data_IF_709917546626
#
_entry.id   IF_709917546626
#
_cell.length_a   1.000
_cell.length_b   1.000
_cell.length_c   1.000
_cell.angle_alpha   90.00
_cell.angle_beta   90.00
_cell.angle_gamma   90.00
#
_symmetry.space_group_name_H-M   'P 1'
#
loop_
_entity.id
_entity.type
_entity.pdbx_description
1 polymer ?
#
# COMPACT_ATOMS: atom_id res chain seq x y z
N UNK A 1 -86.57 3.81 45.29
CA UNK A 1 -85.16 2.79 45.87
C UNK A 1 -83.97 3.77 46.08
N UNK A 2 -83.55 3.80 47.11
CA UNK A 2 -82.99 3.11 47.59
C UNK A 2 -81.68 2.35 47.13
N UNK A 3 -79.58 3.27 47.38
CA UNK A 3 -79.14 3.57 48.43
C UNK A 3 -77.73 4.14 47.60
N UNK A 4 -77.65 5.27 48.59
CA UNK A 4 -76.29 5.63 48.94
C UNK A 4 -75.41 5.33 49.14
N UNK A 5 -74.16 6.09 48.53
CA UNK A 5 -73.07 6.29 49.42
C UNK A 5 -71.86 6.73 48.29
N UNK A 6 -71.37 8.17 48.54
CA UNK A 6 -70.59 8.63 49.63
C UNK A 6 -69.10 8.00 49.16
N UNK A 7 -68.11 9.01 48.72
CA UNK A 7 -67.36 10.27 49.23
C UNK A 7 -66.74 11.30 48.18
N UNK A 8 -66.44 12.55 48.33
CA UNK A 8 -66.14 13.40 49.38
C UNK A 8 -64.70 14.02 49.07
N UNK A 9 -64.32 15.04 47.88
CA UNK A 9 -63.23 16.05 48.44
C UNK A 9 -61.66 15.69 47.68
N UNK A 10 -60.98 16.38 46.83
CA UNK A 10 -61.24 18.14 47.42
C UNK A 10 -60.42 18.69 46.10
N UNK A 11 -60.47 20.24 45.47
CA UNK A 11 -59.75 20.87 44.78
C UNK A 11 -58.63 21.32 45.41
N UNK A 12 -57.56 20.96 45.57
CA UNK A 12 -56.84 22.49 45.51
C UNK A 12 -55.62 22.63 43.96
N UNK A 13 -55.65 23.80 43.43
CA UNK A 13 -55.05 24.21 42.27
C UNK A 13 -53.57 24.97 42.47
N UNK A 14 -52.10 23.91 42.46
CA UNK A 14 -51.28 25.20 42.46
C UNK A 14 -50.26 24.68 41.08
N UNK A 15 -50.70 25.93 40.11
CA UNK A 15 -50.03 25.68 39.01
C UNK A 15 -48.78 26.78 39.50
N UNK A 16 -47.13 26.28 38.97
CA UNK A 16 -46.00 27.29 39.41
C UNK A 16 -45.97 28.33 38.88
N UNK A 17 -46.14 29.88 39.61
CA UNK A 17 -46.04 30.65 38.63
C UNK A 17 -44.14 30.89 38.64
N UNK A 18 -44.49 31.24 37.36
CA UNK A 18 -42.74 31.44 36.63
C UNK A 18 -42.30 33.19 37.03
N UNK A 19 -41.79 33.47 37.54
CA UNK A 19 -41.27 34.71 37.76
C UNK A 19 -39.75 34.58 36.76
N UNK A 20 -39.68 35.59 35.94
CA UNK A 20 -38.49 35.45 34.89
C UNK A 20 -37.81 36.96 35.56
N UNK A 21 -36.58 36.74 36.60
CA UNK A 21 -36.26 38.38 36.78
C UNK A 21 -34.70 37.82 35.72
N UNK A 22 -34.67 39.55 35.24
CA UNK A 22 -33.33 40.02 34.06
C UNK A 22 -31.95 39.54 35.17
N UNK A 23 -31.57 38.39 35.08
CA UNK A 23 -30.19 37.58 35.29
C UNK A 23 -30.02 36.07 35.23
N UNK A 24 -30.71 35.73 34.38
CA UNK A 24 -30.10 34.29 33.84
C UNK A 24 -30.33 32.64 34.60
N UNK A 25 -31.65 32.99 36.01
CA UNK A 25 -31.27 32.20 37.26
C UNK A 25 -32.43 31.35 37.30
N UNK A 26 -32.48 30.00 36.86
CA UNK A 26 -33.64 29.24 37.24
C UNK A 26 -33.60 28.72 38.95
N UNK A 27 -34.57 29.41 39.62
CA UNK A 27 -34.79 28.52 41.02
C UNK A 27 -35.98 27.98 40.92
N UNK A 28 -35.35 26.71 40.85
CA UNK A 28 -36.75 25.44 41.31
C UNK A 28 -36.84 25.68 42.78
N UNK A 29 -37.64 25.98 43.71
CA UNK A 29 -38.32 26.04 45.35
C UNK A 29 -39.13 24.70 45.58
N UNK A 30 -38.53 23.67 46.00
CA UNK A 30 -39.41 22.56 46.35
C UNK A 30 -39.70 22.92 47.75
N UNK A 31 -41.03 23.33 48.30
CA UNK A 31 -41.32 23.47 49.97
C UNK A 31 -41.21 21.65 50.49
N UNK A 32 -39.91 22.09 51.29
CA UNK A 32 -40.24 20.79 51.99
C UNK A 32 -40.31 21.53 53.67
N UNK A 33 -41.28 20.91 54.26
CA UNK A 33 -41.47 20.72 55.48
C UNK A 33 -40.46 19.84 56.45
N UNK A 34 -39.46 19.90 56.63
CA UNK A 34 -38.74 19.36 57.84
C UNK A 34 -37.86 19.13 58.10
N UNK A 35 -37.44 20.04 59.85
CA UNK A 35 -36.48 20.74 60.17
C UNK A 35 -35.08 19.31 60.38
N UNK A 36 -33.81 20.40 60.30
CA UNK A 36 -32.29 19.33 61.11
C UNK A 36 -31.93 18.44 59.95
N UNK A 37 -30.84 19.37 59.08
CA UNK A 37 -30.15 18.53 58.17
C UNK A 37 -29.06 19.53 57.91
N UNK A 38 -27.94 19.52 58.25
CA UNK A 38 -26.81 20.80 56.99
C UNK A 38 -26.93 20.35 55.69
N UNK A 39 -27.44 21.43 55.01
CA UNK A 39 -27.90 21.59 52.92
C UNK A 39 -26.11 21.56 52.57
N UNK A 40 -25.91 20.47 52.12
CA UNK A 40 -24.91 20.22 51.08
C UNK A 40 -25.70 20.60 50.03
N UNK A 41 -26.22 22.17 49.55
CA UNK A 41 -26.46 22.46 48.25
C UNK A 41 -25.83 21.61 47.47
N UNK A 42 -25.78 20.39 46.69
CA UNK A 42 -25.18 19.88 44.90
C UNK A 42 -25.90 20.63 44.31
N UNK A 43 -25.63 21.95 43.70
CA UNK A 43 -25.87 22.29 42.30
C UNK A 43 -25.43 21.69 41.48
N UNK A 44 -26.37 21.10 40.59
CA UNK A 44 -25.62 20.42 39.12
C UNK A 44 -24.65 21.01 38.09
N UNK A 45 -23.54 20.68 37.99
CA UNK A 45 -22.81 21.98 37.02
C UNK A 45 -23.47 22.29 35.39
N UNK A 46 -23.66 23.75 35.02
CA UNK A 46 -24.21 23.36 33.73
C UNK A 46 -22.74 23.38 32.76
N UNK A 47 -23.10 22.44 31.60
CA UNK A 47 -22.06 21.54 31.00
C UNK A 47 -22.49 22.76 29.81
N UNK A 48 -21.79 23.78 29.53
CA UNK A 48 -22.04 24.69 28.56
C UNK A 48 -20.59 24.68 27.51
N UNK A 49 -19.46 24.16 27.99
CA UNK A 49 -18.12 24.42 27.00
C UNK A 49 -17.23 23.42 27.56
N UNK A 50 -16.42 22.93 26.62
CA UNK A 50 -14.96 21.76 26.84
C UNK A 50 -14.50 21.66 27.64
N UNK A 51 -14.09 23.25 28.26
CA UNK A 51 -13.79 23.29 29.57
C UNK A 51 -14.40 22.53 30.78
N UNK A 52 -15.71 22.87 31.10
CA UNK A 52 -16.34 22.36 31.96
C UNK A 52 -16.89 21.19 31.86
N UNK A 53 -16.82 20.41 30.80
CA UNK A 53 -16.95 18.83 30.36
C UNK A 53 -15.76 18.66 31.03
N UNK A 54 -14.59 18.57 30.99
CA UNK A 54 -13.22 17.60 31.04
C UNK A 54 -13.19 18.34 32.58
N UNK A 55 -13.30 19.53 32.92
CA UNK A 55 -13.31 20.07 34.58
C UNK A 55 -14.10 18.87 35.25
N UNK A 56 -15.44 18.83 34.71
CA UNK A 56 -16.40 18.24 35.62
C UNK A 56 -15.87 16.21 35.66
N UNK A 57 -15.42 15.94 34.74
CA UNK A 57 -14.91 14.50 34.46
C UNK A 57 -13.54 14.31 35.07
N UNK A 58 -12.80 15.08 35.19
CA UNK A 58 -11.45 14.88 35.78
C UNK A 58 -11.35 15.52 36.91
N UNK A 59 -11.90 16.86 37.32
CA UNK A 59 -11.54 17.59 38.95
C UNK A 59 -11.63 16.69 39.66
N UNK A 60 -10.15 16.61 40.74
CA UNK A 60 -10.43 15.81 41.58
C UNK A 60 -11.10 15.42 42.84
N UNK A 61 -12.17 14.83 42.79
CA UNK A 61 -13.58 14.95 43.85
C UNK A 61 -12.80 13.62 44.98
N UNK A 62 -12.99 14.28 45.97
CA UNK A 62 -12.28 13.43 47.38
C UNK A 62 -13.77 12.56 47.43
N UNK A 63 -13.38 11.12 47.99
CA UNK A 63 -14.18 9.94 48.42
C UNK A 63 -13.63 9.36 49.48
N UNK A 64 -14.56 9.72 51.09
CA UNK A 64 -13.49 8.78 51.83
C UNK A 64 -12.67 9.67 52.96
N UNK A 65 -13.10 9.34 54.19
CA UNK A 65 -12.64 9.94 55.57
C UNK A 65 -11.14 10.04 55.62
N UNK A 66 -10.80 11.31 55.48
CA UNK A 66 -9.69 11.82 55.35
C UNK A 66 -8.46 11.13 55.36
N UNK A 67 -8.19 10.03 56.10
CA UNK A 67 -6.76 8.64 56.31
C UNK A 67 -6.74 7.85 54.76
N UNK A 68 -7.66 7.87 53.77
CA UNK A 68 -8.05 6.90 52.96
C UNK A 68 -8.69 7.71 51.75
N UNK A 69 -8.98 8.80 51.42
CA UNK A 69 -9.28 9.44 50.57
C UNK A 69 -9.00 9.29 48.80
N UNK A 70 -9.64 8.40 47.89
CA UNK A 70 -8.57 8.29 46.84
C UNK A 70 -9.73 9.34 46.01
N UNK A 71 -8.60 10.08 45.48
CA UNK A 71 -9.06 11.28 44.19
C UNK A 71 -9.72 10.10 42.77
N UNK A 72 -10.99 10.24 42.80
CA UNK A 72 -11.04 9.78 41.06
C UNK A 72 -11.60 10.58 40.51
N UNK A 73 -12.08 9.94 39.11
CA UNK A 73 -12.51 10.82 38.28
C UNK A 73 -14.47 10.14 38.32
N UNK A 74 -14.91 11.58 37.58
CA UNK A 74 -16.10 11.13 37.89
C UNK A 74 -16.71 10.00 36.56
N UNK A 75 -17.64 9.88 37.08
CA UNK A 75 -18.29 8.62 35.59
C UNK A 75 -18.83 9.79 34.92
N UNK A 76 -18.57 9.44 33.61
CA UNK A 76 -18.79 10.06 32.26
C UNK A 76 -20.33 9.64 32.24
N UNK A 77 -21.61 10.22 31.75
CA UNK A 77 -22.77 9.76 31.95
C UNK A 77 -23.70 10.74 30.96
N UNK A 78 -25.11 10.68 30.44
CA UNK A 78 -25.08 10.95 29.83
C UNK A 78 -25.76 12.69 29.58
N UNK A 79 -25.33 13.40 30.47
CA UNK A 79 -25.29 14.78 30.70
C UNK A 79 -24.40 15.22 29.59
N UNK A 80 -22.91 14.57 29.92
CA UNK A 80 -21.66 14.99 29.45
C UNK A 80 -21.87 14.73 27.78
N UNK A 81 -22.95 13.72 27.79
CA UNK A 81 -22.79 12.86 25.75
C UNK A 81 -23.55 13.89 25.26
N UNK A 82 -24.80 14.54 25.87
CA UNK A 82 -25.81 16.12 25.11
C UNK A 82 -25.09 17.26 24.85
N UNK A 83 -23.79 17.31 26.33
CA UNK A 83 -23.06 18.45 26.19
C UNK A 83 -21.81 18.51 24.97
N UNK A 84 -21.26 17.26 24.58
CA UNK A 84 -20.52 17.28 23.70
C UNK A 84 -21.77 17.41 21.96
N UNK A 85 -22.46 16.73 21.84
CA UNK A 85 -23.38 16.98 21.03
C UNK A 85 -23.46 18.62 20.62
N UNK A 86 -23.58 18.99 21.49
CA UNK A 86 -23.97 20.69 21.68
C UNK A 86 -23.27 21.60 21.40
N UNK A 87 -21.86 21.44 21.33
CA UNK A 87 -20.92 21.69 21.54
C UNK A 87 -20.49 23.06 19.83
N UNK A 88 -20.25 24.09 19.97
CA UNK A 88 -19.90 25.14 18.83
C UNK A 88 -18.97 25.23 18.50
N UNK A 89 -18.56 25.05 17.17
CA UNK A 89 -17.63 25.61 16.42
C UNK A 89 -16.30 25.87 16.46
N UNK A 90 -16.68 27.05 17.76
CA UNK A 90 -15.76 27.97 17.67
C UNK A 90 -15.11 27.64 18.88
N UNK A 91 -15.36 26.45 19.63
CA UNK A 91 -14.62 26.30 20.61
C UNK A 91 -12.95 26.07 20.59
N UNK A 92 -12.48 26.74 21.46
CA UNK A 92 -10.91 26.63 21.75
C UNK A 92 -10.53 26.48 23.40
N UNK A 93 -9.50 25.70 23.72
CA UNK A 93 -9.06 26.02 24.86
C UNK A 93 -7.75 26.61 25.09
N UNK A 94 -7.12 27.29 26.08
CA UNK A 94 -6.20 28.13 26.12
C UNK A 94 -5.37 27.18 26.58
N UNK A 95 -3.85 27.46 26.16
CA UNK A 95 -2.75 26.24 26.91
C UNK A 95 -2.90 26.22 28.37
N UNK A 96 -3.29 27.00 29.11
CA UNK A 96 -2.97 26.76 30.70
C UNK A 96 -4.25 26.58 31.00
N UNK A 97 -5.26 26.16 30.68
CA UNK A 97 -6.85 25.89 31.03
C UNK A 97 -6.04 23.87 30.18
N UNK A 98 -5.74 23.67 29.20
CA UNK A 98 -4.75 22.36 28.83
C UNK A 98 -4.17 21.88 30.10
N UNK A 99 -3.19 22.68 30.55
CA UNK A 99 -2.04 22.51 31.37
C UNK A 99 -2.68 21.87 32.86
N UNK A 100 -3.76 22.72 33.09
CA UNK A 100 -4.55 22.78 34.62
C UNK A 100 -5.02 21.15 34.28
N UNK A 101 -5.92 21.14 33.06
CA UNK A 101 -6.84 19.90 32.99
C UNK A 101 -5.90 18.39 32.91
N UNK A 102 -5.18 18.53 32.20
CA UNK A 102 -4.09 17.60 31.68
C UNK A 102 -3.19 16.89 33.35
N UNK A 103 -2.94 17.70 33.89
CA UNK A 103 -2.38 17.55 35.58
C UNK A 103 -3.62 17.05 36.08
N UNK A 104 -5.11 17.43 36.27
CA UNK A 104 -5.69 16.62 36.84
C UNK A 104 -6.25 15.31 36.34
N UNK A 105 -6.17 14.64 34.78
CA UNK A 105 -5.99 13.71 34.30
C UNK A 105 -4.58 12.66 35.56
N UNK A 106 -3.64 12.84 35.19
CA UNK A 106 -2.46 12.24 35.97
C UNK A 106 -2.96 12.41 37.27
N UNK A 107 -3.69 12.85 38.14
CA UNK A 107 -3.92 12.64 38.86
C UNK A 107 -5.30 11.57 39.32
N UNK A 108 -6.26 11.64 38.71
CA UNK A 108 -7.26 11.03 39.24
C UNK A 108 -7.47 9.68 37.87
N UNK A 109 -7.02 9.55 37.22
CA UNK A 109 -6.99 8.37 35.89
C UNK A 109 -5.80 8.08 35.80
N UNK A 110 -4.97 6.99 36.57
CA UNK A 110 -3.79 6.94 36.32
C UNK A 110 -3.51 5.83 35.42
N UNK A 111 -4.42 4.77 34.75
CA UNK A 111 -4.54 3.79 34.24
C UNK A 111 -5.13 4.59 32.74
N UNK A 112 -5.77 6.10 32.43
CA UNK A 112 -6.42 6.32 31.42
C UNK A 112 -8.04 5.85 31.02
N UNK A 113 -8.68 5.26 31.63
CA UNK A 113 -10.07 4.23 31.69
C UNK A 113 -11.26 5.94 31.10
N UNK A 114 -10.98 6.39 32.11
CA UNK A 114 -12.21 7.51 31.82
C UNK A 114 -11.60 8.59 30.50
N UNK A 115 -10.63 8.68 30.33
CA UNK A 115 -9.80 9.03 28.98
C UNK A 115 -9.89 8.74 27.82
N UNK A 116 -10.15 7.66 27.98
CA UNK A 116 -10.29 6.39 26.92
C UNK A 116 -11.77 6.57 26.54
N UNK A 117 -12.60 6.64 27.08
CA UNK A 117 -14.32 6.60 27.36
C UNK A 117 -14.28 8.32 26.67
N UNK A 118 -13.74 8.76 27.16
CA UNK A 118 -13.92 10.40 26.82
C UNK A 118 -13.61 10.59 25.40
N UNK A 119 -12.70 10.28 24.95
CA UNK A 119 -12.36 9.99 23.54
C UNK A 119 -13.09 8.92 22.60
N UNK A 120 -13.67 8.02 23.39
CA UNK A 120 -14.81 7.35 22.41
C UNK A 120 -16.03 8.20 22.28
N UNK A 121 -16.33 9.12 23.12
CA UNK A 121 -17.60 10.11 23.11
C UNK A 121 -17.36 10.81 22.47
N UNK A 122 -16.16 11.48 21.73
CA UNK A 122 -16.09 12.51 20.62
C UNK A 122 -16.38 11.98 19.27
N UNK A 123 -16.82 10.59 19.64
CA UNK A 123 -17.68 10.48 17.90
C UNK A 123 -19.16 10.66 17.68
N UNK A 124 -19.41 11.45 19.26
CA UNK A 124 -20.93 12.06 19.47
C UNK A 124 -20.83 13.59 18.68
N UNK A 125 -19.72 14.08 18.69
CA UNK A 125 -19.57 15.42 18.11
C UNK A 125 -20.25 15.29 16.77
N UNK A 126 -21.01 16.42 16.45
CA UNK A 126 -21.95 16.52 15.12
C UNK A 126 -20.47 17.14 14.11
N UNK A 127 -19.23 17.54 14.72
CA UNK A 127 -18.24 18.37 13.73
C UNK A 127 -17.40 17.75 14.09
N UNK A 128 -16.29 17.54 13.04
CA UNK A 128 -14.48 16.76 12.99
C UNK A 128 -14.52 17.86 13.95
N UNK A 129 -14.02 18.93 14.18
CA UNK A 129 -13.44 20.01 14.37
C UNK A 129 -13.41 19.59 16.27
N UNK A 130 -14.53 19.89 16.54
CA UNK A 130 -14.56 19.43 18.33
C UNK A 130 -13.83 18.47 18.85
N UNK A 131 -14.62 16.80 17.67
CA UNK A 131 -13.77 15.66 17.97
C UNK A 131 -12.13 15.90 17.76
N UNK A 132 -11.35 16.79 17.01
CA UNK A 132 -10.17 16.72 16.91
C UNK A 132 -9.23 17.49 18.34
N UNK A 133 -10.18 18.12 18.47
CA UNK A 133 -9.51 18.95 19.77
C UNK A 133 -9.93 18.04 20.86
N UNK A 134 -10.76 17.27 21.21
CA UNK A 134 -10.89 16.77 22.14
C UNK A 134 -9.88 15.15 22.09
N UNK A 135 -9.30 14.69 21.43
CA UNK A 135 -8.98 13.41 21.25
C UNK A 135 -6.63 13.80 20.90
N UNK A 136 -6.76 15.63 20.44
CA UNK A 136 -5.84 16.21 20.46
C UNK A 136 -5.29 16.56 22.43
N UNK A 137 -6.34 16.89 22.99
CA UNK A 137 -6.38 16.94 24.38
C UNK A 137 -6.01 15.83 24.95
N UNK A 138 -6.69 14.54 24.58
CA UNK A 138 -6.26 12.95 24.80
C UNK A 138 -5.12 12.88 24.94
N UNK A 139 -4.66 12.78 23.68
CA UNK A 139 -3.35 12.92 23.39
C UNK A 139 -2.09 13.43 23.78
N UNK A 140 -2.51 14.88 24.27
CA UNK A 140 -1.41 15.69 25.41
C UNK A 140 -1.33 15.29 26.42
N UNK A 141 -2.55 14.65 26.91
CA UNK A 141 -2.56 14.35 28.30
C UNK A 141 -2.01 12.92 28.93
N UNK A 142 -2.41 11.87 27.75
CA UNK A 142 -1.33 10.86 27.82
C UNK A 142 0.09 11.39 27.46
N UNK A 143 0.87 12.33 26.76
CA UNK A 143 1.95 11.83 26.47
C UNK A 143 2.73 12.74 27.49
N UNK A 144 1.98 13.86 28.68
CA UNK A 144 2.44 14.25 29.84
C UNK A 144 1.94 13.03 31.30
N UNK A 145 1.44 12.23 31.13
CA UNK A 145 1.13 11.58 32.02
C UNK A 145 1.61 9.97 31.74
N UNK A 146 2.28 9.71 30.37
CA UNK A 146 2.54 8.28 30.00
C UNK A 146 4.22 8.17 31.01
N UNK A 147 4.62 6.31 31.14
CA UNK A 147 5.54 6.16 31.46
C UNK A 147 6.79 6.82 32.01
N UNK A 148 7.34 7.57 30.62
CA UNK A 148 8.27 8.09 30.58
C UNK A 148 8.08 9.77 30.17
N UNK A 149 7.73 10.62 32.00
CA UNK A 149 7.11 11.64 31.96
C UNK A 149 8.88 12.57 31.66
N UNK A 150 10.17 12.25 31.48
CA UNK A 150 11.10 12.87 31.05
C UNK A 150 11.74 13.46 30.16
N UNK A 151 10.73 13.48 29.02
CA UNK A 151 11.19 13.48 27.32
C UNK A 151 10.72 15.02 27.24
N UNK A 152 9.58 16.02 27.57
CA UNK A 152 9.10 16.60 27.43
C UNK A 152 7.87 17.00 26.31
N UNK A 153 7.79 15.73 25.77
CA UNK A 153 7.10 15.18 24.17
C UNK A 153 5.78 16.08 24.42
N UNK A 154 5.44 16.72 23.18
CA UNK A 154 4.15 17.52 23.47
C UNK A 154 3.16 16.60 23.12
N UNK A 155 3.18 15.79 22.07
CA UNK A 155 2.67 14.57 21.45
C UNK A 155 3.73 12.90 21.07
N UNK A 156 2.95 12.32 22.47
CA UNK A 156 4.23 10.55 22.12
C UNK A 156 3.74 10.24 20.48
N UNK A 157 2.73 10.00 20.51
CA UNK A 157 1.97 9.55 19.07
C UNK A 157 2.56 10.17 17.93
N UNK A 158 3.59 11.20 17.93
CA UNK A 158 3.88 12.28 16.97
C UNK A 158 5.46 12.27 17.28
N UNK A 159 5.88 12.04 18.16
CA UNK A 159 7.42 12.04 18.58
C UNK A 159 8.18 10.78 18.73
N UNK A 160 7.20 9.42 18.59
CA UNK A 160 7.79 8.40 19.39
C UNK A 160 8.22 7.79 18.22
N UNK A 161 7.86 8.00 16.82
CA UNK A 161 8.00 6.90 15.55
C UNK A 161 8.95 8.14 15.16
N UNK A 162 9.90 8.25 15.60
CA UNK A 162 10.94 9.57 15.22
C UNK A 162 11.55 9.45 13.58
N UNK A 163 11.62 7.82 13.37
CA UNK A 163 12.59 7.54 11.67
C UNK A 163 11.02 7.39 10.95
N UNK A 164 9.94 7.49 10.87
CA UNK A 164 8.83 6.73 10.12
C UNK A 164 8.21 7.83 9.61
N UNK A 165 7.90 8.94 8.48
CA UNK A 165 7.24 9.07 7.75
C UNK A 165 5.60 9.65 8.38
N UNK A 166 5.21 10.23 8.59
CA UNK A 166 3.90 10.58 9.01
C UNK A 166 2.64 9.99 7.93
N UNK A 167 3.27 9.56 6.90
CA UNK A 167 2.28 8.81 5.65
C UNK A 167 2.07 7.61 5.12
N UNK A 168 3.30 7.11 6.57
CA UNK A 168 3.50 5.33 5.68
C UNK A 168 2.30 4.70 6.50
N UNK A 169 1.81 4.24 5.75
CA UNK A 169 0.61 2.95 6.10
C UNK A 169 0.98 2.08 7.34
N UNK A 170 2.24 2.00 7.85
CA UNK A 170 2.73 1.01 8.41
C UNK A 170 2.87 1.56 9.70
N UNK A 171 2.68 3.45 10.15
CA UNK A 171 2.88 4.04 11.00
C UNK A 171 2.37 3.61 12.32
N UNK A 172 1.07 3.42 12.25
CA UNK A 172 0.50 2.75 13.84
C UNK A 172 0.96 1.77 14.50
N UNK A 173 1.46 0.84 13.52
CA UNK A 173 1.89 -0.22 13.76
C UNK A 173 2.95 -0.30 14.26
N UNK A 174 4.12 0.70 13.50
CA UNK A 174 5.06 0.82 14.61
C UNK A 174 5.18 1.43 15.43
N UNK A 175 4.08 2.43 15.72
CA UNK A 175 3.96 3.16 17.14
C UNK A 175 3.35 1.97 18.15
N UNK A 176 2.58 1.17 17.72
CA UNK A 176 2.04 0.33 19.01
C UNK A 176 3.64 -0.53 19.22
N UNK A 177 4.05 -1.27 18.10
CA UNK A 177 5.17 -1.84 18.48
C UNK A 177 6.55 -1.07 19.80
N UNK A 178 6.32 -0.03 19.36
CA UNK A 178 7.38 0.59 20.13
C UNK A 178 6.53 1.51 21.40
N UNK A 179 5.20 1.19 21.48
CA UNK A 179 4.84 1.50 22.55
C UNK A 179 4.79 0.00 23.87
N UNK A 180 4.35 -1.03 23.07
CA UNK A 180 4.63 -2.28 23.50
C UNK A 180 5.90 -2.63 24.38
N UNK A 181 6.92 -2.18 23.39
CA UNK A 181 8.22 -2.47 23.89
C UNK A 181 8.99 -2.04 25.19
N UNK A 182 7.95 -0.41 25.27
CA UNK A 182 8.56 0.18 26.87
C UNK A 182 7.32 -0.38 28.09
N UNK A 183 6.26 -0.54 27.55
CA UNK A 183 5.34 -1.23 28.45
C UNK A 183 6.11 -2.85 29.05
N UNK A 184 6.46 -3.38 28.01
CA UNK A 184 7.11 -4.92 28.10
C UNK A 184 8.14 -4.57 29.30
N UNK A 185 9.18 -3.61 29.18
CA UNK A 185 10.69 -3.33 29.84
C UNK A 185 9.85 -3.23 31.64
N UNK A 186 8.99 -2.14 30.90
CA UNK A 186 8.34 -1.65 32.39
C UNK A 186 7.72 -2.73 33.59
N UNK A 187 7.20 -3.56 32.86
CA UNK A 187 6.17 -4.53 33.73
C UNK A 187 7.35 -6.02 33.79
N UNK A 188 8.01 -6.00 33.16
CA UNK A 188 9.61 -6.78 33.20
C UNK A 188 10.12 -6.71 34.71
N UNK A 189 10.56 -5.23 34.77
CA UNK A 189 10.93 -4.46 36.06
C UNK A 189 10.14 -4.50 36.90
N UNK A 190 8.91 -4.35 36.93
CA UNK A 190 7.84 -4.30 38.30
C UNK A 190 7.51 -5.72 38.86
N UNK A 191 7.77 -6.30 37.92
CA UNK A 191 7.74 -8.37 37.92
C UNK A 191 8.61 -8.54 39.21
N UNK A 192 10.01 -7.97 38.64
CA UNK A 192 11.25 -8.90 39.40
C UNK A 192 11.50 -7.85 40.77
N UNK A 193 11.08 -6.44 40.63
CA UNK A 193 10.69 -5.84 42.57
C UNK A 193 9.45 -6.62 42.90
N UNK A 194 8.38 -6.93 42.60
CA UNK A 194 7.27 -7.65 43.14
C UNK A 194 8.16 -8.58 43.69
N UNK A 195 8.58 -9.48 42.80
CA UNK A 195 9.26 -11.11 43.57
C UNK A 195 10.55 -10.81 44.66
N UNK A 196 11.31 -9.93 44.64
CA UNK A 196 12.14 -9.45 45.25
C UNK A 196 11.52 -9.13 46.75
N UNK A 197 10.57 -8.43 46.54
CA UNK A 197 9.73 -7.82 47.93
C UNK A 197 8.87 -8.81 48.03
N UNK A 198 8.22 -10.03 47.59
CA UNK A 198 7.61 -11.63 48.13
C UNK A 198 9.07 -12.18 49.20
N UNK A 199 9.98 -12.53 48.29
CA UNK A 199 11.59 -13.24 49.04
C UNK A 199 12.26 -12.19 50.36
N UNK A 200 11.83 -11.13 49.91
CA UNK A 200 12.56 -10.10 51.13
C UNK A 200 11.30 -10.64 52.53
N UNK A 201 10.09 -10.40 51.95
CA UNK A 201 9.14 -10.84 53.55
C UNK A 201 8.73 -12.25 53.72
N UNK A 202 9.33 -13.33 52.88
CA UNK A 202 9.04 -14.93 53.19
C UNK A 202 10.43 -15.04 53.84
N UNK A 203 11.52 -14.03 54.01
CA UNK A 203 13.15 -14.48 54.77
C UNK A 203 12.99 -13.47 56.28
N UNK A 204 11.87 -12.85 56.40
CA UNK A 204 11.63 -11.74 57.61
C UNK A 204 10.95 -12.69 57.93
N UNK A 205 10.17 -13.34 57.87
CA UNK A 205 8.83 -14.34 58.91
C UNK A 205 9.86 -15.32 59.48
N UNK A 206 11.24 -15.55 59.15
CA UNK A 206 12.51 -16.70 59.65
C UNK A 206 13.36 -15.58 61.16
N UNK A 207 13.55 -14.25 61.02
CA UNK A 207 13.87 -13.49 62.06
C UNK A 207 13.15 -12.54 63.02
N UNK A 208 12.46 -12.73 63.82
CA UNK A 208 12.20 -12.49 64.81
C UNK A 208 13.06 -11.91 66.13
N UNK A 209 14.30 -10.80 65.70
CA UNK A 209 13.67 -9.59 66.40
C UNK A 209 15.53 -8.61 66.25
N UNK A 210 14.81 -7.51 67.18
CA UNK A 210 15.61 -6.50 67.48
C UNK A 210 15.72 -5.40 66.54
N UNK A 211 14.90 -3.93 67.08
CA UNK A 211 15.84 -2.88 67.29
C UNK A 211 16.43 -2.12 66.00
N UNK A 212 15.92 -1.42 64.85
CA UNK A 212 16.10 0.04 64.49
C UNK A 212 14.98 0.72 63.86
N UNK A 213 14.71 2.06 64.64
CA UNK A 213 14.25 3.09 63.56
C UNK A 213 14.87 3.07 62.11
N UNK A 214 14.11 2.83 61.23
CA UNK A 214 14.00 3.15 60.23
C UNK A 214 12.90 2.96 59.01
N UNK A 215 11.76 3.32 59.72
CA UNK A 215 10.26 3.42 58.61
C UNK A 215 10.49 5.14 58.76
N UNK A 216 10.87 5.24 57.29
CA UNK A 216 9.61 5.72 56.66
C UNK A 216 10.65 6.29 54.53
N UNK A 217 11.58 5.56 54.63
CA UNK A 217 12.02 6.11 53.35
C UNK A 217 12.09 5.06 52.03
N UNK A 218 10.87 3.76 52.12
CA UNK A 218 10.35 3.03 51.33
C UNK A 218 9.17 3.19 50.43
N UNK A 219 8.32 4.20 51.11
CA UNK A 219 7.02 4.38 50.76
C UNK A 219 6.61 5.02 49.03
N UNK A 220 7.51 5.40 48.45
CA UNK A 220 7.32 5.95 47.12
C UNK A 220 7.00 5.12 46.23
N UNK A 221 7.32 3.56 46.21
CA UNK A 221 6.58 3.04 45.70
C UNK A 221 4.65 3.21 45.29
N UNK A 222 5.10 3.90 44.97
CA UNK A 222 3.36 4.35 44.88
C UNK A 222 2.72 3.10 43.35
N UNK A 223 2.80 2.21 43.79
CA UNK A 223 1.01 1.31 43.44
C UNK A 223 0.68 1.20 41.84
N UNK A 224 1.78 0.17 41.29
CA UNK A 224 0.78 0.19 39.69
C UNK A 224 1.39 -1.34 39.77
N UNK A 225 0.48 -1.74 39.54
CA UNK A 225 0.88 -3.81 39.82
C UNK A 225 0.71 -3.73 38.00
N UNK A 226 1.31 -5.00 37.75
CA UNK A 226 1.63 -5.32 36.52
C UNK A 226 0.24 -5.25 35.56
N UNK A 227 -1.13 -6.00 36.44
CA UNK A 227 -2.21 -5.64 35.55
C UNK A 227 -2.89 -4.11 34.98
N UNK A 228 -2.45 -3.26 35.38
CA UNK A 228 -2.70 -1.44 35.69
C UNK A 228 -1.38 -0.98 34.53
N UNK A 229 -0.31 -1.31 34.64
CA UNK A 229 0.22 -1.40 33.47
C UNK A 229 -0.41 -2.04 31.87
N UNK A 230 -0.53 -3.10 32.11
CA UNK A 230 -1.40 -3.86 31.37
C UNK A 230 -2.66 -2.95 30.63
N UNK A 231 -3.43 -2.80 31.57
CA UNK A 231 -4.57 -1.85 31.28
C UNK A 231 -4.36 -0.79 30.55
N UNK A 232 -3.21 0.14 31.10
CA UNK A 232 -3.16 1.52 30.80
C UNK A 232 -2.42 1.38 29.26
N UNK A 233 -1.72 0.04 28.62
CA UNK A 233 -0.87 0.14 27.68
C UNK A 233 -1.92 -0.22 27.01
N UNK A 234 -2.68 -0.68 27.14
CA UNK A 234 -4.46 -1.13 26.25
C UNK A 234 -4.97 0.31 26.29
N UNK A 235 -5.05 1.25 26.73
CA UNK A 235 -5.78 2.14 26.67
C UNK A 235 -4.92 2.87 25.84
N UNK A 236 -3.79 3.40 26.24
CA UNK A 236 -2.69 4.68 25.37
C UNK A 236 -2.88 3.95 23.85
N UNK A 237 -2.78 2.74 23.79
CA UNK A 237 -2.92 2.52 22.06
C UNK A 237 -4.05 2.52 21.98
N UNK A 238 -4.75 2.58 22.17
CA UNK A 238 -6.38 2.97 22.30
C UNK A 238 -6.58 4.04 21.16
N UNK A 239 -6.54 5.14 22.23
CA UNK A 239 -6.48 6.77 22.46
C UNK A 239 -5.48 6.77 20.95
N UNK A 240 -4.21 6.51 20.76
CA UNK A 240 -3.02 6.65 20.01
C UNK A 240 -4.02 6.25 18.25
N UNK A 241 -4.59 5.29 18.58
CA UNK A 241 -5.87 5.33 17.02
C UNK A 241 -7.06 5.67 16.62
N UNK A 242 -7.77 6.11 17.48
CA UNK A 242 -9.06 6.76 17.81
C UNK A 242 -8.00 8.73 17.08
N UNK A 243 -7.42 8.49 17.98
CA UNK A 243 -6.49 10.15 17.48
C UNK A 243 -5.83 9.82 15.84
N UNK A 244 -5.40 8.71 15.73
CA UNK A 244 -5.28 8.34 14.21
C UNK A 244 -5.87 8.37 13.05
N UNK A 245 -7.38 8.05 13.60
CA UNK A 245 -8.39 7.65 12.76
C UNK A 245 -8.82 9.40 12.26
N UNK A 246 -8.96 10.33 13.33
CA UNK A 246 -9.46 11.40 13.01
C UNK A 246 -8.29 12.68 12.18
N UNK A 247 -7.11 12.36 12.56
CA UNK A 247 -6.23 13.07 11.76
C UNK A 247 -5.75 12.20 10.47
N UNK A 248 -6.69 11.46 10.15
CA UNK A 248 -5.73 10.42 8.64
C UNK A 248 -5.12 9.57 8.56
N UNK A 249 -4.49 9.63 9.55
CA UNK A 249 -3.09 8.89 9.96
C UNK A 249 -3.27 7.43 9.70
N UNK A 250 -4.42 6.91 9.90
CA UNK A 250 -4.66 5.08 10.46
C UNK A 250 -6.32 5.32 9.40
N UNK A 251 -6.12 3.95 8.25
CA UNK A 251 -7.41 3.35 7.70
C UNK A 251 -8.02 2.80 8.64
N UNK A 252 -9.27 2.85 8.47
CA UNK A 252 -10.34 2.28 9.65
C UNK A 252 -10.03 0.28 10.04
N UNK A 253 -9.49 -0.43 8.58
CA UNK A 253 -9.19 -1.57 8.47
C UNK A 253 -8.11 -1.85 9.25
N UNK A 254 -7.13 -1.30 9.09
CA UNK A 254 -5.99 -1.29 10.36
C UNK A 254 -5.99 -0.94 11.57
N UNK A 255 -7.16 -0.05 12.61
CA UNK A 255 -7.44 0.05 13.26
C UNK A 255 -8.78 -1.10 13.83
N UNK A 256 -9.34 -1.39 13.05
CA UNK A 256 -10.25 -2.61 13.46
C UNK A 256 -9.17 -4.36 13.83
N UNK A 257 -8.15 -3.93 12.79
CA UNK A 257 -7.45 -5.38 12.94
C UNK A 257 -6.43 -5.29 14.16
N UNK A 258 -6.52 -4.02 14.97
CA UNK A 258 -5.54 -4.04 16.03
C UNK A 258 -6.53 -4.19 17.05
N UNK A 259 -7.52 -3.77 16.80
CA UNK A 259 -8.86 -3.58 18.32
C UNK A 259 -9.29 -5.10 18.17
N UNK A 260 -9.47 -5.93 16.96
CA UNK A 260 -9.57 -7.35 16.83
C UNK A 260 -8.24 -8.17 18.06
N UNK A 261 -6.90 -8.00 17.63
CA UNK A 261 -5.74 -8.34 18.35
C UNK A 261 -5.62 -8.00 19.66
N UNK A 262 -6.37 -6.95 20.32
CA UNK A 262 -6.30 -6.25 21.49
C UNK A 262 -7.13 -7.33 22.31
N UNK A 263 -9.11 -7.31 21.73
CA UNK A 263 -9.69 -8.20 22.40
C UNK A 263 -9.82 -9.92 22.55
N UNK A 264 -8.79 -10.18 21.35
CA UNK A 264 -8.07 -11.94 21.08
C UNK A 264 -7.65 -12.14 22.35
N UNK A 265 -6.58 -11.34 22.89
CA UNK A 265 -5.46 -11.40 23.89
C UNK A 265 -6.30 -12.28 25.32
N UNK A 266 -7.94 -11.67 25.21
CA UNK A 266 -8.37 -11.93 26.72
C UNK A 266 -8.94 -13.29 26.31
N UNK A 267 -9.27 -13.86 25.54
CA UNK A 267 -10.11 -15.59 25.45
C UNK A 267 -10.31 -15.70 24.38
N UNK A 268 -9.90 -17.38 24.15
CA UNK A 268 -10.44 -18.06 22.81
C UNK A 268 -12.08 -17.17 22.62
N UNK A 269 -12.08 -17.12 21.11
CA UNK A 269 -13.38 -16.63 20.86
C UNK A 269 -14.31 -17.88 20.62
N UNK A 270 -15.12 -18.50 20.71
CA UNK A 270 -16.55 -19.21 19.91
C UNK A 270 -16.44 -18.48 18.61
N UNK A 271 -16.13 -19.28 17.77
CA UNK A 271 -16.61 -18.79 16.04
C UNK A 271 -17.99 -19.29 15.85
N UNK A 272 -18.69 -20.19 16.54
CA UNK A 272 -19.46 -21.11 15.77
C UNK A 272 -20.83 -20.09 15.62
N UNK A 273 -21.48 -20.24 14.84
CA UNK A 273 -22.84 -19.64 14.22
C UNK A 273 -23.64 -19.46 15.38
N UNK A 274 -23.86 -20.98 16.16
CA UNK A 274 -24.92 -20.87 17.22
C UNK A 274 -24.45 -19.95 18.17
N UNK A 275 -23.34 -19.95 19.11
CA UNK A 275 -22.12 -18.67 20.04
C UNK A 275 -22.69 -17.57 19.27
N UNK A 276 -22.72 -16.97 17.88
CA UNK A 276 -22.86 -15.61 17.22
C UNK A 276 -24.03 -15.17 17.20
N UNK A 277 -25.08 -15.99 16.83
CA UNK A 277 -26.47 -15.95 17.02
C UNK A 277 -27.10 -15.78 18.69
N UNK A 278 -26.35 -16.68 19.80
CA UNK A 278 -27.02 -15.78 21.00
C UNK A 278 -26.39 -15.00 21.71
N UNK A 279 -25.20 -14.52 21.38
CA UNK A 279 -24.16 -13.39 21.46
C UNK A 279 -25.55 -11.59 21.02
N UNK A 280 -25.42 -12.38 19.53
CA UNK A 280 -25.81 -11.27 19.23
C UNK A 280 -27.16 -10.66 19.54
N UNK A 281 -28.57 -12.17 19.56
CA UNK A 281 -29.76 -11.82 21.01
C UNK A 281 -29.47 -11.45 21.87
N UNK A 282 -28.22 -11.66 22.71
CA UNK A 282 -27.99 -11.41 23.85
C UNK A 282 -27.74 -9.99 24.34
N UNK A 283 -27.40 -9.32 22.96
CA UNK A 283 -27.19 -7.46 22.95
C UNK A 283 -28.66 -6.97 23.10
N UNK A 284 -29.60 -7.32 22.66
CA UNK A 284 -30.71 -6.72 22.41
C UNK A 284 -31.42 -6.72 24.03
N UNK A 285 -30.99 -6.69 24.37
CA UNK A 285 -31.26 -6.25 26.32
C UNK A 285 -29.99 -4.99 26.80
N UNK A 286 -29.29 -4.64 26.03
CA UNK A 286 -28.20 -3.45 26.58
C UNK A 286 -28.60 -2.47 25.62
N UNK A 287 -28.27 -1.41 26.33
CA UNK A 287 -28.25 0.23 25.96
C UNK A 287 -27.35 0.29 24.34
N UNK A 288 -26.67 -1.00 24.40
CA UNK A 288 -25.73 -0.52 22.87
C UNK A 288 -26.56 -1.44 21.56
N UNK A 289 -27.63 -1.62 21.94
CA UNK A 289 -28.16 -2.42 20.91
C UNK A 289 -27.97 -1.33 19.08
N UNK A 290 -28.64 -0.31 19.32
CA UNK A 290 -28.38 0.81 17.92
C UNK A 290 -26.78 0.89 17.78
N UNK A 291 -25.43 0.72 18.21
CA UNK A 291 -24.20 0.42 17.83
C UNK A 291 -23.66 -1.00 17.50
N UNK A 292 -24.58 -2.01 18.12
CA UNK A 292 -24.46 -3.20 17.75
C UNK A 292 -24.70 -3.15 15.89
N UNK A 293 -26.13 -2.94 16.05
CA UNK A 293 -27.02 -2.94 14.58
C UNK A 293 -26.18 -2.06 13.55
N UNK A 294 -25.36 -0.64 13.90
CA UNK A 294 -24.79 0.18 13.30
C UNK A 294 -23.20 -0.78 12.50
N UNK A 295 -22.79 -1.39 13.41
CA UNK A 295 -21.41 -2.79 13.15
C UNK A 295 -21.91 -3.36 12.20
N UNK A 296 -23.10 -4.28 12.39
CA UNK A 296 -23.36 -5.29 11.80
C UNK A 296 -24.02 -5.03 10.09
N UNK A 297 -24.34 -3.16 10.05
CA UNK A 297 -24.85 -2.96 9.04
C UNK A 297 -23.27 -2.60 8.29
N UNK A 298 -22.45 -1.95 9.06
CA UNK A 298 -21.19 -1.57 8.43
C UNK A 298 -20.21 -2.94 8.22
N UNK A 299 -20.28 -3.79 8.17
CA UNK A 299 -19.50 -5.02 7.83
C UNK A 299 -20.60 -5.89 6.62
N UNK A 300 -21.66 -5.64 6.69
CA UNK A 300 -22.65 -6.32 5.30
C UNK A 300 -22.39 -5.65 4.35
N UNK A 301 -22.27 -4.11 4.28
CA UNK A 301 -22.31 -3.46 3.20
C UNK A 301 -20.50 -3.14 2.99
N UNK A 302 -20.02 -3.28 4.15
CA UNK A 302 -18.45 -3.64 3.51
C UNK A 302 -18.07 -5.05 2.37
N UNK A 303 -19.17 -6.39 3.37
CA UNK A 303 -18.87 -7.57 1.97
C UNK A 303 -19.24 -7.25 0.82
N UNK A 304 -20.74 -6.93 1.12
CA UNK A 304 -20.97 -6.58 -0.16
C UNK A 304 -20.37 -5.73 -1.40
N UNK A 305 -19.61 -4.78 -1.07
CA UNK A 305 -18.92 -3.96 -2.03
C UNK A 305 -17.97 -4.84 -2.41
N UNK A 306 -16.94 -5.28 -1.49
CA UNK A 306 -15.60 -6.90 -1.81
C UNK A 306 -16.08 -7.87 -2.69
N UNK A 307 -17.18 -7.71 -2.73
CA UNK A 307 -18.02 -9.04 -3.28
C UNK A 307 -18.10 -8.50 -4.75
N UNK A 308 -18.76 -7.36 -5.18
CA UNK A 308 -18.96 -6.93 -6.38
C UNK A 308 -17.93 -6.38 -6.98
N UNK A 309 -16.48 -5.92 -5.77
CA UNK A 309 -15.36 -5.95 -6.16
C UNK A 309 -14.80 -7.12 -7.48
N UNK A 310 -14.69 -8.34 -6.11
CA UNK A 310 -14.20 -9.47 -7.20
C UNK A 310 -14.93 -9.92 -7.76
N UNK A 311 -16.20 -9.71 -8.19
CA UNK A 311 -17.20 -9.81 -9.75
C UNK A 311 -16.83 -8.73 -10.51
N UNK A 312 -16.10 -7.65 -10.36
CA UNK A 312 -15.33 -6.48 -11.45
C UNK A 312 -13.75 -7.51 -11.75
N UNK A 313 -13.33 -7.83 -10.59
CA UNK A 313 -12.05 -8.55 -11.04
C UNK A 313 -11.74 -9.21 -11.56
N UNK A 314 -12.80 -10.61 -11.29
CA UNK A 314 -12.97 -11.45 -11.91
C UNK A 314 -13.09 -11.56 -13.05
N UNK A 315 -13.97 -10.47 -14.06
CA UNK A 315 -14.48 -10.12 -15.13
C UNK A 315 -13.18 -9.90 -16.06
N UNK A 316 -12.81 -8.94 -15.32
CA UNK A 316 -11.94 -8.19 -16.04
C UNK A 316 -10.62 -9.54 -16.38
N UNK A 317 -10.13 -10.34 -15.21
CA UNK A 317 -9.68 -11.09 -15.30
C UNK A 317 -9.69 -12.39 -17.14
N UNK A 318 -10.43 -12.72 -17.05
CA UNK A 318 -11.23 -12.85 -17.95
C UNK A 318 -11.36 -12.47 -19.53
N UNK A 319 -11.56 -11.25 -19.39
CA UNK A 319 -11.25 -10.64 -20.49
C UNK A 319 -10.23 -10.41 -20.65
N UNK A 320 -8.95 -10.13 -20.14
CA UNK A 320 -7.20 -10.33 -20.30
C UNK A 320 -6.83 -11.71 -20.43
N UNK A 321 -7.55 -12.76 -19.94
CA UNK A 321 -7.26 -13.94 -20.55
C UNK A 321 -7.57 -14.46 -22.02
N UNK A 322 -8.71 -13.54 -22.40
CA UNK A 322 -9.39 -14.18 -23.87
C UNK A 322 -8.24 -13.15 -24.64
N UNK A 323 -7.95 -11.66 -24.25
CA UNK A 323 -7.24 -11.44 -24.94
C UNK A 323 -5.40 -12.01 -25.47
N UNK A 324 -5.53 -12.76 -24.22
CA UNK A 324 -3.76 -13.48 -24.27
C UNK A 324 -4.50 -14.75 -25.21
N UNK A 325 -5.44 -15.35 -24.76
CA UNK A 325 -5.39 -15.96 -25.97
C UNK A 325 -5.18 -16.10 -27.64
N UNK A 326 -5.94 -14.88 -27.62
CA UNK A 326 -6.31 -14.39 -29.01
C UNK A 326 -5.10 -14.06 -29.59
N UNK A 327 -4.36 -13.49 -28.75
CA UNK A 327 -2.26 -12.72 -28.72
C UNK A 327 -2.12 -14.07 -29.38
N UNK A 328 -1.89 -15.15 -28.86
CA UNK A 328 -1.44 -16.74 -28.78
C UNK A 328 -1.72 -17.22 -30.42
N UNK A 329 -2.70 -17.29 -30.41
CA UNK A 329 -3.44 -17.84 -32.01
C UNK A 329 -2.90 -17.09 -32.90
N UNK A 330 -3.13 -15.70 -32.96
CA UNK A 330 -2.47 -14.48 -34.14
C UNK A 330 -0.62 -14.76 -33.97
N UNK A 331 0.24 -15.06 -32.82
CA UNK A 331 1.54 -15.35 -32.84
C UNK A 331 1.65 -16.51 -33.81
N UNK A 332 0.87 -17.75 -33.38
CA UNK A 332 1.24 -19.13 -33.72
C UNK A 332 0.94 -18.99 -35.55
N UNK A 333 -0.03 -18.29 -35.98
CA UNK A 333 -0.33 -18.35 -37.29
C UNK A 333 0.92 -17.00 -38.12
N UNK A 334 1.27 -15.87 -37.66
CA UNK A 334 2.38 -15.42 -37.68
C UNK A 334 3.71 -16.34 -38.12
N UNK A 335 4.06 -17.30 -36.77
CA UNK A 335 4.93 -17.93 -37.16
C UNK A 335 4.82 -18.39 -38.14
N UNK A 336 3.87 -19.84 -38.44
CA UNK A 336 3.66 -20.36 -39.69
C UNK A 336 3.95 -19.69 -40.81
N UNK A 337 3.54 -18.86 -41.09
CA UNK A 337 4.22 -17.56 -41.97
C UNK A 337 5.25 -17.31 -42.46
N UNK A 338 6.23 -16.71 -41.00
CA UNK A 338 7.43 -16.58 -41.45
C UNK A 338 7.87 -18.31 -42.02
N UNK A 339 7.92 -18.95 -41.20
CA UNK A 339 8.55 -20.35 -41.82
C UNK A 339 8.07 -20.58 -43.27
N UNK A 340 7.19 -20.23 -43.50
CA UNK A 340 6.92 -20.56 -45.37
C UNK A 340 7.22 -19.28 -45.96
N UNK A 341 7.88 -18.17 -45.48
CA UNK A 341 8.56 -16.98 -46.51
C UNK A 341 10.19 -16.98 -46.33
N UNK A 342 10.34 -17.90 -45.17
CA UNK A 342 11.87 -18.87 -45.14
C UNK A 342 12.02 -19.42 -45.93
N UNK A 343 11.29 -20.57 -46.25
CA UNK A 343 11.52 -21.76 -47.21
C UNK A 343 11.29 -21.35 -48.46
N UNK A 344 10.38 -20.45 -48.52
CA UNK A 344 10.55 -20.03 -50.19
C UNK A 344 11.80 -18.91 -50.42
N UNK A 345 12.69 -18.32 -49.80
CA UNK A 345 13.45 -17.28 -49.77
C UNK A 345 14.47 -18.45 -50.16
N UNK A 346 14.74 -19.17 -49.49
CA UNK A 346 15.71 -20.76 -49.58
C UNK A 346 15.80 -21.23 -50.45
N UNK A 347 14.26 -21.29 -51.45
CA UNK A 347 14.13 -22.03 -52.63
C UNK A 347 14.54 -20.91 -53.76
N UNK A 348 14.21 -19.53 -53.67
CA UNK A 348 14.61 -18.79 -54.44
C UNK A 348 16.25 -18.37 -54.68
N UNK A 349 16.62 -18.58 -53.56
CA UNK A 349 18.06 -18.19 -53.29
C UNK A 349 18.96 -19.30 -54.08
N UNK A 350 18.49 -20.76 -54.11
CA UNK A 350 18.89 -22.14 -54.78
C UNK A 350 18.52 -21.57 -56.05
N UNK A 351 17.56 -21.55 -56.25
CA UNK A 351 17.80 -20.76 -58.05
C UNK A 351 18.50 -19.79 -59.01
N UNK A 352 18.56 -18.75 -57.85
CA UNK A 352 19.24 -18.18 -58.26
C UNK A 352 21.21 -18.28 -58.42
N UNK A 353 21.40 -19.11 -57.41
CA UNK A 353 22.78 -19.74 -57.80
C UNK A 353 22.46 -20.54 -58.42
N UNK A 354 21.68 -21.35 -59.54
CA UNK A 354 21.68 -22.28 -60.28
C UNK A 354 21.70 -21.25 -61.33
N UNK A 355 21.21 -20.41 -61.94
CA UNK A 355 21.22 -19.63 -62.80
C UNK A 355 22.69 -18.74 -62.94
N UNK A 356 23.15 -18.31 -61.71
CA UNK A 356 24.77 -18.01 -61.78
C UNK A 356 25.66 -19.02 -62.44
N UNK A 357 25.89 -20.03 -61.67
CA UNK A 357 25.88 -21.45 -62.64
C UNK A 357 25.96 -21.43 -64.19
N UNK A 358 24.82 -21.79 -64.19
CA UNK A 358 24.77 -21.51 -65.87
C UNK A 358 25.10 -20.00 -67.09
N UNK A 359 25.18 -19.10 -66.40
CA UNK A 359 25.31 -18.01 -66.79
C UNK A 359 26.78 -18.07 -66.78
N UNK A 360 27.94 -18.22 -65.41
CA UNK A 360 29.29 -18.69 -65.85
C UNK A 360 29.50 -19.50 -67.08
N UNK A 361 28.97 -20.56 -67.15
CA UNK A 361 29.36 -21.72 -67.96
C UNK A 361 29.35 -21.30 -68.94
N UNK A 362 28.27 -20.09 -69.71
CA UNK A 362 26.94 -19.63 -71.02
C UNK A 362 28.51 -19.34 -71.29
N UNK A 363 29.23 -17.88 -70.14
CA UNK A 363 30.50 -17.25 -70.48
C UNK A 363 31.36 -17.94 -71.05
N UNK A 364 32.00 -19.10 -70.11
CA UNK A 364 33.18 -19.78 -70.71
C UNK A 364 33.01 -20.40 -72.14
N UNK A 365 31.93 -20.65 -72.43
CA UNK A 365 31.24 -21.47 -73.76
C UNK A 365 31.50 -20.20 -74.87
N UNK A 366 30.86 -19.20 -74.49
CA UNK A 366 31.29 -18.02 -75.14
C UNK A 366 32.81 -17.57 -76.04
N UNK A 367 33.61 -17.66 -74.74
CA UNK A 367 34.72 -17.47 -74.36
C UNK A 367 35.86 -18.64 -75.06
N UNK A 368 35.41 -20.01 -74.91
CA UNK A 368 36.00 -21.00 -75.69
C UNK A 368 36.13 -21.04 -77.22
N UNK A 369 34.30 -20.88 -77.95
CA UNK A 369 33.66 -20.65 -78.93
C UNK A 369 34.57 -19.35 -79.95
N UNK A 370 34.93 -18.07 -79.13
CA UNK A 370 35.93 -17.14 -79.60
C UNK A 370 37.21 -17.20 -79.80
N UNK A 371 37.57 -18.21 -78.81
CA UNK A 371 39.02 -18.48 -78.97
C UNK A 371 39.44 -19.56 -79.70
N UNK A 372 38.80 -20.69 -80.36
CA UNK A 372 38.72 -21.37 -81.25
C UNK A 372 38.72 -20.40 -82.98
N UNK A 373 37.35 -19.79 -82.71
CA UNK A 373 37.38 -19.23 -83.56
C UNK A 373 38.56 -18.23 -83.94
N UNK A 374 39.58 -17.55 -83.30
CA UNK A 374 40.46 -16.71 -83.28
C UNK A 374 41.50 -17.59 -83.82
N UNK A 375 41.83 -18.64 -83.41
CA UNK A 375 42.87 -19.46 -83.67
C UNK A 375 42.65 -19.99 -85.11
N UNK A 376 41.68 -20.45 -85.34
CA UNK A 376 41.20 -20.95 -86.88
C UNK A 376 41.40 -19.89 -88.01
N UNK A 377 41.35 -18.34 -87.43
CA UNK A 377 41.41 -17.43 -88.55
C UNK A 377 42.74 -17.08 -88.13
N UNK A 378 43.48 -17.42 -87.40
CA UNK A 378 45.08 -17.43 -87.19
C UNK A 378 45.72 -18.43 -88.51
N UNK A 379 45.58 -19.32 -88.04
CA UNK A 379 46.07 -20.51 -88.79
C UNK A 379 45.51 -20.10 -90.44
N UNK A 380 44.73 -19.49 -90.25
CA UNK A 380 43.73 -19.20 -91.68
C UNK A 380 44.93 -17.99 -92.48
N UNK A 381 45.27 -17.14 -91.77
CA UNK A 381 46.14 -15.98 -92.17
C UNK A 381 47.67 -16.67 -92.41
N UNK A 382 47.92 -17.36 -91.37
CA UNK A 382 48.91 -17.69 -91.43
C UNK A 382 49.46 -18.65 -92.93
N UNK A 383 48.89 -19.67 -93.51
CA UNK A 383 48.44 -20.32 -94.09
C UNK A 383 48.30 -19.40 -95.70
N UNK A 384 47.19 -18.50 -95.95
CA UNK A 384 47.15 -17.30 -96.70
C UNK A 384 48.88 -16.79 -96.88
N UNK A 385 49.71 -16.39 -95.76
CA UNK A 385 50.80 -15.95 -95.79
C UNK A 385 52.08 -16.56 -95.99
N UNK A 386 52.14 -18.09 -96.10
CA UNK A 386 53.08 -19.17 -96.52
C UNK A 386 52.94 -19.41 -98.05
N UNK A 387 51.37 -19.74 -98.49
CA UNK A 387 51.40 -19.38 -100.05
C UNK A 387 51.31 -18.08 -100.69
N UNK A 388 51.52 -17.18 -100.75
CA UNK A 388 51.88 -16.19 -101.19
C UNK A 388 52.92 -15.81 -100.91
N UNK A 389 53.85 -16.36 -100.13
CA UNK A 389 55.23 -15.44 -100.04
C UNK A 389 56.43 -16.26 -100.02
N UNK A 390 56.11 -17.79 -99.69
CA UNK A 390 57.11 -18.91 -100.14
C UNK A 390 56.39 -19.60 -101.37
N UNK A 391 55.11 -19.93 -101.76
CA UNK A 391 55.11 -20.67 -102.79
C UNK A 391 54.62 -20.14 -104.26
N UNK A 392 54.41 -18.74 -104.40
CA UNK A 392 53.94 -18.22 -105.08
C UNK A 392 54.85 -17.29 -106.00
N UNK A 393 55.29 -16.61 -104.95
CA UNK A 393 56.54 -15.23 -104.95
C UNK A 393 58.09 -15.33 -105.47
N UNK A 394 58.04 -16.94 -104.69
CA UNK A 394 59.58 -17.56 -105.19
C UNK A 394 59.35 -18.18 -106.22
N UNK A 395 58.82 -18.67 -107.03
CA UNK A 395 58.69 -19.51 -108.36
C UNK A 395 58.24 -17.56 -109.48
N UNK A 396 57.15 -16.38 -108.92
CA UNK A 396 57.26 -15.54 -109.67
C UNK A 396 58.62 -14.74 -109.92
N UNK A 397 59.29 -14.72 -108.77
CA UNK A 397 60.48 -14.30 -109.06
C UNK A 397 61.47 -14.74 -109.95
N UNK A 398 61.46 -16.72 -110.03
CA UNK A 398 61.90 -16.75 -111.10
C UNK A 398 61.52 -16.80 -112.42
N UNK A 399 60.10 -16.72 -112.42
CA UNK A 399 59.54 -16.67 -113.99
C UNK A 399 60.22 -14.89 -114.10
N UNK A 400 59.84 -13.99 -113.39
CA UNK A 400 60.41 -12.86 -113.92
C UNK A 400 61.75 -12.91 -114.30
N UNK A 401 62.90 -13.66 -113.43
CA UNK A 401 64.25 -13.43 -114.09
C UNK A 401 64.59 -14.54 -115.19
N UNK A 402 63.78 -15.61 -115.51
CA UNK A 402 63.70 -16.16 -116.60
C UNK A 402 63.18 -15.19 -118.06
N UNK A 403 62.23 -14.08 -117.60
CA UNK A 403 61.89 -13.29 -118.98
C UNK A 403 62.78 -11.97 -118.98
N UNK A 404 63.73 -11.65 -117.70
CA UNK A 404 64.57 -10.43 -118.05
C UNK A 404 65.92 -10.47 -118.55
N UNK A 405 66.34 -11.86 -119.12
CA UNK A 405 67.31 -12.26 -119.39
C UNK A 405 67.33 -11.27 -121.49
N UNK A 406 68.64 -11.47 -121.59
CA UNK A 406 68.85 -10.60 -123.19
C UNK A 406 68.03 -11.83 -124.39
N UNK A 407 67.96 -12.69 -123.97
CA UNK A 407 66.77 -13.49 -124.61
C UNK A 407 65.61 -14.23 -123.75
N UNK A 408 64.90 -13.94 -123.85
CA UNK A 408 63.57 -14.55 -122.48
C UNK A 408 63.36 -16.26 -122.63
N UNK A 409 63.12 -16.76 -122.12
CA UNK A 409 63.24 -18.28 -121.84
C UNK A 409 61.63 -18.41 -121.55
N UNK A 410 60.55 -18.46 -122.73
CA UNK A 410 59.30 -18.26 -122.79
C UNK A 410 58.81 -19.51 -121.75
N UNK A 411 59.09 -20.80 -122.20
CA UNK A 411 58.95 -22.21 -121.80
C UNK A 411 58.76 -22.25 -120.09
N UNK A 412 59.99 -21.58 -119.38
CA UNK A 412 60.64 -21.51 -118.00
C UNK A 412 59.81 -20.90 -117.38
N UNK A 413 59.17 -19.67 -117.78
CA UNK A 413 58.51 -19.13 -117.53
C UNK A 413 56.82 -19.37 -117.36
N UNK A 414 56.70 -20.16 -118.23
CA UNK A 414 55.42 -20.64 -118.65
C UNK A 414 55.01 -21.89 -117.26
N UNK A 415 56.42 -22.63 -117.49
CA UNK A 415 56.29 -23.99 -116.33
C UNK A 415 55.97 -23.54 -114.95
N UNK A 416 56.34 -22.12 -114.72
CA UNK A 416 56.64 -21.63 -113.03
C UNK A 416 55.26 -21.11 -113.15
N UNK A 417 54.89 -20.28 -113.76
CA UNK A 417 53.31 -19.85 -113.62
C UNK A 417 52.27 -20.79 -113.75
N UNK A 418 52.38 -22.37 -114.35
CA UNK A 418 51.04 -23.57 -114.23
C UNK A 418 51.06 -24.08 -112.90
N UNK A 419 53.14 -24.20 -112.58
CA UNK A 419 52.84 -24.51 -111.21
C UNK A 419 52.53 -23.64 -109.76
N UNK A 420 52.19 -22.31 -109.62
CA UNK A 420 51.55 -21.33 -108.77
C UNK A 420 50.07 -21.68 -109.07
N UNK A 421 50.11 -21.93 -110.44
CA UNK A 421 48.24 -21.71 -110.30
C UNK A 421 47.77 -23.55 -109.86
N UNK A 422 48.75 -23.85 -109.70
CA UNK A 422 48.50 -25.81 -109.03
C UNK A 422 48.52 -25.10 -108.00
N UNK A 423 49.85 -24.66 -107.50
CA UNK A 423 49.62 -24.47 -105.79
C UNK A 423 48.68 -24.01 -105.20
N UNK A 424 48.04 -22.59 -105.81
CA UNK A 424 46.80 -21.84 -105.34
C UNK A 424 45.61 -22.46 -105.41
N UNK A 425 45.39 -23.54 -106.72
CA UNK A 425 44.26 -24.00 -106.66
C UNK A 425 44.20 -24.92 -106.42
N UNK A 426 45.07 -25.80 -105.48
CA UNK A 426 45.06 -27.02 -104.59
C UNK A 426 44.96 -26.64 -103.23
N UNK A 427 45.47 -25.10 -102.71
CA UNK A 427 45.31 -24.49 -101.57
C UNK A 427 43.93 -23.72 -101.28
N UNK A 428 43.51 -23.32 -102.40
CA UNK A 428 42.22 -22.60 -102.42
C UNK A 428 40.89 -23.15 -101.43
N UNK A 429 41.01 -24.32 -101.18
CA UNK A 429 39.66 -25.41 -100.66
C UNK A 429 39.74 -24.98 -99.27
N UNK A 430 40.77 -24.81 -98.77
CA UNK A 430 41.30 -24.58 -97.37
C UNK A 430 41.11 -23.33 -96.83
N UNK A 431 40.56 -22.14 -97.80
CA UNK A 431 40.02 -20.73 -97.44
C UNK A 431 38.43 -20.74 -97.77
N UNK A 432 37.97 -21.84 -97.98
CA UNK A 432 36.46 -21.65 -98.36
C UNK A 432 35.88 -21.87 -97.36
N UNK A 433 36.14 -22.30 -96.43
CA UNK A 433 35.22 -23.28 -95.09
C UNK A 433 35.61 -21.74 -94.19
#
# INVERSE_FOLDING_TARGET
MKRTTLSIKKQDSENPLIEVTNKGEEVVIKNTNKASGKATTKTKPVLSNLFQIIEDIFKPKEQGNEAKAKLLTAKVNADHEKALVGLPLTEKLNNEQVEKLVAYVGKTDREFKALLHFAVLSNECRNNLPQQLILDFCAKAVSKNWILKHKEEINIYKSLPQNISFGNQGYMSHLTMLINAKYDKRITSVKEAEKKLKEIEVNSDKKKNKDTNDKNNGKEFSQKTTNNLNTERVNVIAIGYLWGLVTGKSDSDSILSCVYKLLKNEKEFNTSDKSIVFNLVGTLDTKSRYTTANIIEYFTKKSELDKQQGASAKSELISVKNKVDKLVSELSERDIKVKDLEAEITRLKSDVDVYRHQIQENELDEKAKRFHLKDDTGKAKSKAFNLLNEDTLTPLKLCLSALDREKPITEVAIHHIELIIENLESELPWFIK
#
